data_IF_273588490724
#
_entry.id   IF_273588490724
#
_cell.length_a   1.000
_cell.length_b   1.000
_cell.length_c   1.000
_cell.angle_alpha   90.00
_cell.angle_beta   90.00
_cell.angle_gamma   90.00
#
_symmetry.space_group_name_H-M   'P 1'
#
loop_
_entity.id
_entity.type
_entity.pdbx_description
1 polymer ?
#
# COMPACT_ATOMS: atom_id res chain seq x y z
N UNK A 1 0.30 -12.91 -7.56
CA UNK A 1 -0.34 -11.90 -8.53
C UNK A 1 0.69 -10.81 -8.64
N UNK A 2 -0.13 -10.59 -9.94
CA UNK A 2 1.24 -9.22 -10.70
C UNK A 2 0.38 -8.30 -11.53
N UNK A 3 0.04 -7.13 -11.12
CA UNK A 3 -1.09 -6.17 -11.64
C UNK A 3 -0.29 -5.25 -12.08
N UNK A 4 -0.25 -4.69 -13.15
CA UNK A 4 -0.14 -3.48 -13.89
C UNK A 4 -1.07 -2.42 -14.43
N UNK A 5 -0.43 -1.02 -13.64
CA UNK A 5 -0.93 -0.05 -13.43
C UNK A 5 -1.13 0.33 -14.75
N UNK A 6 -2.11 0.73 -15.81
CA UNK A 6 -2.46 1.43 -16.83
C UNK A 6 -1.74 2.87 -17.32
N UNK A 7 -2.52 3.35 -16.31
CA UNK A 7 -1.49 5.04 -15.73
C UNK A 7 -0.50 5.25 -14.96
N UNK A 8 -0.26 6.26 -15.10
CA UNK A 8 0.67 6.81 -13.74
C UNK A 8 0.05 7.43 -12.58
N UNK A 9 -1.42 7.75 -12.76
CA UNK A 9 -2.55 7.96 -12.21
C UNK A 9 -3.47 6.98 -11.50
N UNK A 10 -2.38 6.19 -10.36
CA UNK A 10 -2.67 5.11 -9.56
C UNK A 10 -4.66 5.30 -8.91
N UNK A 11 -5.07 6.73 -9.14
CA UNK A 11 -6.44 6.65 -8.30
C UNK A 11 -7.16 7.06 -9.57
N UNK A 12 -6.80 6.63 -10.64
CA UNK A 12 -7.85 6.71 -12.15
C UNK A 12 -7.15 6.09 -13.31
N UNK A 13 -6.85 4.74 -12.57
CA UNK A 13 -6.11 3.54 -14.01
C UNK A 13 -7.40 2.47 -13.83
N UNK A 14 -7.07 1.27 -14.66
CA UNK A 14 -6.94 -0.19 -14.82
C UNK A 14 -5.93 -1.01 -13.90
N UNK A 15 -6.13 -2.11 -13.33
CA UNK A 15 -5.36 -3.45 -13.05
C UNK A 15 -5.17 -4.39 -14.34
N UNK A 16 -4.10 -4.30 -14.68
CA UNK A 16 -4.16 -5.64 -15.86
C UNK A 16 -3.34 -6.71 -15.03
N UNK A 17 -4.09 -7.80 -15.00
CA UNK A 17 -3.32 -8.85 -14.63
C UNK A 17 -1.86 -9.52 -16.01
N UNK A 18 -0.72 -9.04 -15.45
CA UNK A 18 0.24 -9.63 -16.19
C UNK A 18 -0.07 -10.81 -16.75
N UNK A 19 -0.28 -11.81 -16.47
CA UNK A 19 -0.24 -13.18 -17.14
C UNK A 19 -1.08 -13.34 -17.50
N UNK A 20 -2.65 -12.96 -17.38
CA UNK A 20 -3.52 -13.29 -18.42
C UNK A 20 -3.70 -12.10 -19.26
N UNK A 21 -3.25 -10.67 -18.47
CA UNK A 21 -3.40 -9.67 -19.94
C UNK A 21 -4.75 -9.28 -19.95
N UNK A 22 -5.67 -9.12 -18.98
CA UNK A 22 -6.98 -9.12 -18.61
C UNK A 22 -6.95 -7.79 -17.65
N UNK A 23 -8.20 -7.06 -18.21
CA UNK A 23 -8.24 -5.79 -16.98
C UNK A 23 -8.78 -6.85 -15.55
N UNK A 24 -8.16 -6.77 -14.12
CA UNK A 24 -8.93 -7.10 -13.26
C UNK A 24 -9.27 -6.55 -12.47
N UNK A 25 -9.11 -5.11 -12.22
CA UNK A 25 -9.74 -3.99 -11.68
C UNK A 25 -9.61 -2.51 -12.40
N UNK A 26 -10.84 -1.93 -12.36
CA UNK A 26 -10.66 -0.03 -12.65
C UNK A 26 -10.57 0.38 -11.28
N UNK A 27 -10.24 1.41 -11.59
CA UNK A 27 -9.59 2.54 -10.03
C UNK A 27 -10.01 3.63 -10.55
N UNK A 28 -11.22 4.07 -9.96
CA UNK A 28 -11.58 5.84 -10.57
C UNK A 28 -11.75 6.16 -9.46
N UNK A 29 -11.57 7.98 -9.73
CA UNK A 29 -11.66 9.00 -8.33
C UNK A 29 -12.44 10.22 -9.15
N UNK A 30 -13.81 10.24 -8.37
CA UNK A 30 -14.07 11.25 -9.01
C UNK A 30 -14.75 12.23 -8.11
N UNK A 31 -14.73 13.32 -8.16
CA UNK A 31 -14.98 14.73 -7.31
C UNK A 31 -16.88 14.20 -7.07
N UNK A 32 -17.03 14.31 -6.08
CA UNK A 32 -18.53 14.14 -5.83
C UNK A 32 -19.17 15.78 -5.26
N UNK A 33 -20.34 16.17 -6.33
CA UNK A 33 -20.86 17.73 -5.59
C UNK A 33 -21.21 17.27 -3.68
N UNK A 34 -20.92 18.26 -2.97
CA UNK A 34 -21.91 18.47 -1.42
C UNK A 34 -22.67 17.66 -1.05
N UNK A 35 -22.87 16.50 -0.74
CA UNK A 35 -24.72 16.06 -0.67
C UNK A 35 -25.05 17.43 0.31
N UNK A 36 -26.50 18.33 -0.24
CA UNK A 36 -26.73 19.30 0.57
C UNK A 36 -27.21 18.59 1.76
N UNK A 37 -26.47 19.00 2.77
CA UNK A 37 -26.50 18.41 4.18
C UNK A 37 -28.00 18.69 3.99
N UNK A 38 -28.70 17.64 4.79
CA UNK A 38 -29.99 17.65 5.04
C UNK A 38 -30.50 18.62 5.73
N UNK A 39 -31.70 19.70 5.92
CA UNK A 39 -31.88 20.65 6.73
C UNK A 39 -31.86 20.29 8.16
N UNK A 40 -31.50 20.54 9.14
CA UNK A 40 -31.55 20.20 10.33
C UNK A 40 -32.97 20.32 10.16
N UNK A 41 -33.69 19.67 11.14
CA UNK A 41 -34.82 20.28 11.61
C UNK A 41 -34.78 21.27 12.56
N UNK A 42 -35.64 21.89 12.31
CA UNK A 42 -35.48 23.19 13.06
C UNK A 42 -35.34 23.46 14.45
N UNK A 43 -34.27 23.19 15.15
CA UNK A 43 -34.22 22.48 16.60
C UNK A 43 -35.04 23.89 17.06
N UNK A 44 -36.14 22.56 18.17
CA UNK A 44 -37.02 23.20 18.62
C UNK A 44 -36.45 23.79 19.96
N UNK A 45 -36.15 25.14 20.10
CA UNK A 45 -35.65 25.96 21.36
C UNK A 45 -36.20 25.26 22.27
N UNK A 46 -35.73 24.39 23.06
CA UNK A 46 -35.94 24.22 24.21
C UNK A 46 -35.64 25.60 25.37
N UNK A 47 -36.43 26.41 25.65
CA UNK A 47 -36.82 27.64 26.15
C UNK A 47 -36.26 27.30 28.00
N UNK A 48 -35.16 27.39 28.01
CA UNK A 48 -34.69 27.19 29.90
C UNK A 48 -34.76 28.34 29.87
N UNK A 49 -35.38 28.83 30.59
CA UNK A 49 -35.66 29.93 31.02
C UNK A 49 -34.64 29.99 32.31
N UNK A 50 -34.20 31.15 32.97
CA UNK A 50 -33.03 31.54 33.92
C UNK A 50 -32.91 32.81 34.16
N UNK A 51 -33.26 33.46 35.19
CA UNK A 51 -33.49 34.94 35.37
C UNK A 51 -32.22 35.36 35.77
N UNK A 52 -32.08 36.86 35.58
CA UNK A 52 -31.84 37.71 35.88
C UNK A 52 -30.62 38.22 36.36
N UNK A 53 -30.05 39.25 35.94
CA UNK A 53 -30.27 40.93 36.20
C UNK A 53 -29.32 41.91 36.07
N UNK A 54 -30.18 42.98 35.55
CA UNK A 54 -29.40 44.34 35.63
C UNK A 54 -27.93 44.93 34.21
N UNK A 55 -27.78 45.65 33.12
CA UNK A 55 -27.65 47.05 32.65
C UNK A 55 -26.52 47.51 33.30
N UNK A 56 -25.74 47.80 32.18
CA UNK A 56 -26.05 49.46 31.67
C UNK A 56 -25.36 49.28 30.09
N UNK A 57 -25.65 50.60 29.55
CA UNK A 57 -26.00 50.86 28.01
C UNK A 57 -24.59 51.59 27.44
N UNK A 58 -24.54 51.23 26.51
CA UNK A 58 -23.86 51.75 25.23
C UNK A 58 -24.86 51.53 23.76
N UNK A 59 -24.92 52.56 22.94
CA UNK A 59 -25.34 51.84 21.49
C UNK A 59 -23.91 52.27 20.40
N UNK A 60 -23.66 50.75 19.94
CA UNK A 60 -22.81 50.68 19.21
C UNK A 60 -23.40 50.06 17.50
N UNK A 61 -23.01 51.34 16.94
CA UNK A 61 -23.35 51.24 15.34
C UNK A 61 -23.27 49.60 14.89
N UNK A 62 -24.37 49.14 14.60
CA UNK A 62 -24.73 47.83 14.04
C UNK A 62 -24.13 47.89 12.35
N UNK A 63 -22.68 47.96 12.13
CA UNK A 63 -22.16 47.19 10.45
C UNK A 63 -22.67 46.00 10.67
N UNK A 64 -23.64 45.92 9.47
CA UNK A 64 -23.80 45.01 8.77
C UNK A 64 -22.76 43.80 8.67
N UNK A 65 -22.23 42.84 9.25
CA UNK A 65 -21.35 41.64 9.16
C UNK A 65 -21.93 41.24 8.02
N UNK A 66 -21.10 41.34 7.02
CA UNK A 66 -21.64 40.73 5.20
C UNK A 66 -20.63 39.43 6.16
N UNK A 67 -21.06 38.10 6.61
CA UNK A 67 -20.63 36.90 6.78
C UNK A 67 -20.40 36.50 5.28
N UNK A 68 -19.08 37.21 5.15
CA UNK A 68 -17.90 36.34 3.39
C UNK A 68 -18.35 34.96 4.06
N UNK A 69 -19.18 34.48 3.48
CA UNK A 69 -19.28 32.74 2.95
C UNK A 69 -18.22 32.61 1.91
N UNK A 70 -17.15 32.71 2.77
CA UNK A 70 -15.93 31.77 1.95
C UNK A 70 -16.54 30.82 2.55
N UNK A 71 -17.88 29.78 1.93
CA UNK A 71 -17.64 28.78 1.79
C UNK A 71 -16.53 27.88 0.95
N UNK A 72 -15.49 27.84 1.69
CA UNK A 72 -14.42 26.64 1.08
C UNK A 72 -15.01 25.64 0.41
N UNK A 73 -15.30 25.56 -1.02
CA UNK A 73 -15.90 24.49 -1.97
C UNK A 73 -14.72 23.10 -1.29
N UNK A 74 -15.72 22.47 0.10
CA UNK A 74 -15.04 21.07 0.12
C UNK A 74 -14.95 19.95 -1.17
N UNK A 75 -14.78 20.23 -1.40
CA UNK A 75 -14.15 19.06 -3.02
C UNK A 75 -14.15 17.92 -2.42
N UNK A 76 -15.36 17.10 -2.09
CA UNK A 76 -15.68 16.00 -1.58
C UNK A 76 -15.49 14.85 -3.08
N UNK A 77 -14.45 14.14 -2.27
CA UNK A 77 -14.00 12.59 -3.79
C UNK A 77 -14.17 11.65 -3.29
N UNK A 78 -14.45 10.68 -4.47
CA UNK A 78 -14.88 9.39 -3.98
C UNK A 78 -14.02 8.49 -5.04
N UNK A 79 -13.21 7.78 -4.42
CA UNK A 79 -12.80 6.56 -5.11
C UNK A 79 -13.53 5.28 -4.97
N UNK A 80 -13.62 4.98 -6.58
CA UNK A 80 -14.11 3.56 -6.90
C UNK A 80 -13.37 2.32 -7.18
N UNK A 81 -13.23 0.79 -6.71
CA UNK A 81 -12.55 0.03 -7.45
C UNK A 81 -13.22 -0.65 -7.50
N UNK A 82 -13.70 -1.20 -9.04
CA UNK A 82 -14.55 -2.01 -9.83
C UNK A 82 -13.74 -3.32 -9.93
N UNK A 83 -14.56 -4.94 -9.74
CA UNK A 83 -14.13 -5.74 -10.56
C UNK A 83 -13.94 -6.14 -11.90
N UNK A 84 -13.27 -7.21 -12.40
CA UNK A 84 -13.59 -7.28 -14.02
C UNK A 84 -14.53 -7.99 -14.60
N UNK A 85 -15.68 -7.50 -13.67
CA UNK A 85 -17.18 -7.93 -14.02
C UNK A 85 -17.70 -6.79 -14.34
N UNK A 86 -17.38 -5.38 -13.64
CA UNK A 86 -18.06 -3.93 -13.28
C UNK A 86 -18.37 -3.65 -11.98
N UNK A 87 -18.64 -4.84 -11.02
CA UNK A 87 -18.90 -4.95 -9.77
C UNK A 87 -18.00 -4.19 -8.65
N UNK A 88 -18.77 -2.95 -8.24
CA UNK A 88 -17.97 -2.50 -6.97
C UNK A 88 -17.47 -3.11 -5.91
N UNK A 89 -16.04 -3.24 -5.88
CA UNK A 89 -15.33 -4.13 -4.87
C UNK A 89 -15.35 -3.59 -3.70
N UNK A 90 -14.79 -2.05 -3.65
CA UNK A 90 -14.64 -0.69 -2.94
C UNK A 90 -15.09 0.06 -2.97
N UNK A 91 -15.46 1.34 -1.99
CA UNK A 91 -15.49 2.29 -2.10
C UNK A 91 -14.83 3.47 -0.83
N UNK A 92 -14.36 4.47 -1.73
CA UNK A 92 -13.72 5.22 -0.73
C UNK A 92 -14.37 6.94 -0.77
N UNK A 93 -15.07 7.02 -0.21
CA UNK A 93 -15.49 8.16 0.60
C UNK A 93 -14.63 9.47 1.17
N UNK A 94 -13.95 10.59 0.57
CA UNK A 94 -13.04 11.19 1.31
C UNK A 94 -13.48 12.42 1.61
N UNK A 95 -13.69 12.62 3.18
CA UNK A 95 -13.88 13.94 3.85
C UNK A 95 -12.24 14.40 4.57
N UNK A 96 -11.32 15.71 3.32
CA UNK A 96 -10.74 15.37 3.41
C UNK A 96 -9.64 14.76 4.00
N UNK A 97 -8.92 14.32 5.12
CA UNK A 97 -8.11 13.24 5.50
C UNK A 97 -8.46 11.91 6.16
N UNK A 98 -9.57 12.13 6.06
CA UNK A 98 -10.51 11.14 7.26
C UNK A 98 -11.45 10.69 5.51
N UNK A 99 -10.60 9.43 5.06
CA UNK A 99 -11.64 8.40 4.29
C UNK A 99 -12.69 7.46 5.33
N UNK A 100 -13.90 7.55 5.29
CA UNK A 100 -15.11 6.38 4.71
C UNK A 100 -14.99 5.65 4.05
N UNK A 101 -14.61 4.13 4.21
CA UNK A 101 -14.37 2.82 3.32
C UNK A 101 -15.17 2.20 3.44
N UNK A 102 -15.76 1.29 2.31
CA UNK A 102 -16.40 0.31 2.15
C UNK A 102 -15.92 -1.14 1.28
N UNK A 103 -15.92 -2.10 1.84
CA UNK A 103 -15.20 -3.30 0.71
C UNK A 103 -16.29 -4.20 0.63
N UNK A 104 -16.50 -4.55 -0.70
CA UNK A 104 -18.09 -5.45 -0.74
C UNK A 104 -19.08 -5.37 -0.35
N UNK A 105 -19.78 -3.91 -0.15
CA UNK A 105 -20.98 -3.49 0.69
C UNK A 105 -20.38 -3.21 1.94
N UNK A 106 -19.52 -4.02 2.87
CA UNK A 106 -19.15 -3.81 4.32
C UNK A 106 -18.50 -2.72 4.68
N UNK A 107 -19.46 -2.20 5.47
CA UNK A 107 -18.65 -0.80 6.18
C UNK A 107 -17.31 -1.42 7.36
N UNK A 108 -16.58 -0.85 6.95
CA UNK A 108 -14.59 -1.08 7.74
C UNK A 108 -14.65 0.39 8.52
N UNK A 109 -15.33 1.85 8.11
CA UNK A 109 -14.59 2.76 8.69
C UNK A 109 -13.72 3.38 7.85
N UNK A 110 -12.79 3.95 8.73
CA UNK A 110 -11.52 5.29 8.61
C UNK A 110 -10.50 4.13 8.33
N UNK A 111 -9.35 4.55 8.19
CA UNK A 111 -8.07 4.67 8.42
C UNK A 111 -7.54 3.35 9.70
N UNK A 112 -7.85 3.34 10.81
CA UNK A 112 -7.53 2.82 12.04
C UNK A 112 -8.33 1.20 11.59
N UNK A 113 -9.63 1.36 11.36
CA UNK A 113 -10.57 0.28 11.08
C UNK A 113 -9.93 -0.94 9.94
N UNK A 114 -9.13 -0.25 9.12
CA UNK A 114 -8.73 -1.20 7.75
C UNK A 114 -7.15 -1.53 8.14
N UNK A 115 -6.84 -0.83 9.31
CA UNK A 115 -5.30 -1.71 9.44
C UNK A 115 -5.83 -1.96 10.49
N UNK A 116 -6.40 -2.29 10.91
CA UNK A 116 -6.91 -3.09 12.47
C UNK A 116 -5.59 -1.92 13.85
N UNK A 117 -5.57 -1.10 13.42
CA UNK A 117 -3.87 -0.26 14.16
C UNK A 117 -4.46 0.59 15.39
N UNK A 118 -4.37 0.39 16.73
CA UNK A 118 -4.21 1.22 17.40
C UNK A 118 -2.44 1.82 17.48
N UNK A 119 -1.91 1.33 16.57
CA UNK A 119 -0.41 1.29 16.95
C UNK A 119 0.22 1.33 15.65
N UNK A 120 0.45 2.78 15.54
CA UNK A 120 1.47 3.12 13.85
C UNK A 120 2.46 2.93 14.51
N UNK A 121 3.81 2.73 13.68
CA UNK A 121 5.12 2.87 14.30
C UNK A 121 5.72 3.49 13.29
N UNK A 122 6.45 4.79 14.08
CA UNK A 122 7.02 5.14 13.04
C UNK A 122 8.62 5.14 13.95
N UNK A 123 9.09 4.48 12.83
CA UNK A 123 10.83 4.63 12.21
C UNK A 123 11.23 6.12 11.76
N UNK A 124 12.69 6.67 12.08
CA UNK A 124 13.23 7.62 11.68
C UNK A 124 13.06 7.57 9.36
N UNK A 125 13.43 6.48 9.46
CA UNK A 125 13.55 5.96 7.87
C UNK A 125 12.30 4.88 7.26
N UNK A 126 11.54 4.45 8.41
CA UNK A 126 10.31 3.59 7.78
C UNK A 126 9.02 4.11 8.96
N UNK A 127 8.25 3.36 7.81
CA UNK A 127 6.66 3.79 8.13
C UNK A 127 6.21 2.23 8.14
N UNK A 128 5.46 1.68 9.32
CA UNK A 128 5.41 0.02 9.59
C UNK A 128 4.07 0.47 10.26
N UNK A 129 3.27 -0.23 9.48
CA UNK A 129 1.59 -0.39 9.72
C UNK A 129 1.09 -1.98 9.58
N UNK A 130 0.61 -2.64 10.57
CA UNK A 130 -0.06 -3.62 10.77
C UNK A 130 -0.98 -3.80 10.02
N UNK A 131 -1.19 -5.01 9.43
CA UNK A 131 -2.85 -5.31 8.52
C UNK A 131 -3.53 -6.07 9.29
N UNK A 132 -5.12 -5.74 9.39
CA UNK A 132 -5.68 -5.65 10.03
C UNK A 132 -6.77 -7.63 9.59
N UNK A 133 -6.05 -8.03 8.83
CA UNK A 133 -6.59 -9.28 8.04
C UNK A 133 -5.82 -10.57 8.64
N UNK A 134 -4.62 -9.85 8.77
CA UNK A 134 -3.56 -10.92 9.66
C UNK A 134 -2.57 -9.96 9.99
N UNK A 135 -1.80 -10.67 11.73
CA UNK A 135 -1.33 -9.46 12.47
C UNK A 135 -0.26 -10.06 12.85
N UNK A 136 0.65 -10.59 11.55
CA UNK A 136 1.69 -11.14 10.98
C UNK A 136 2.22 -10.59 9.52
N UNK A 137 1.05 -9.80 9.38
CA UNK A 137 1.79 -9.25 8.22
C UNK A 137 1.67 -7.68 8.18
N UNK A 138 2.87 -6.95 7.62
CA UNK A 138 3.29 -5.83 7.95
C UNK A 138 3.23 -4.89 6.66
N UNK A 139 2.79 -3.79 6.90
CA UNK A 139 3.27 -3.08 5.55
C UNK A 139 4.18 -2.19 5.69
N UNK A 140 5.29 -2.18 5.10
CA UNK A 140 6.55 -1.69 5.78
C UNK A 140 7.06 -0.26 4.28
N UNK A 141 6.93 0.60 4.40
CA UNK A 141 7.27 1.68 3.27
C UNK A 141 8.37 2.87 3.71
N UNK A 142 9.15 2.95 2.92
CA UNK A 142 10.62 3.96 2.88
C UNK A 142 10.21 4.73 1.90
N UNK A 143 11.20 6.11 1.76
CA UNK A 143 11.30 6.74 1.16
C UNK A 143 11.17 5.99 -0.49
N UNK A 144 11.92 4.57 -0.88
CA UNK A 144 12.05 4.47 -1.99
C UNK A 144 11.05 3.31 -2.28
N UNK A 145 10.83 2.27 -1.16
CA UNK A 145 9.81 1.26 -1.41
C UNK A 145 8.46 1.05 -0.57
N UNK A 146 7.70 0.33 -1.12
CA UNK A 146 6.47 -0.30 -0.16
C UNK A 146 6.31 -1.53 -0.46
N UNK A 147 6.85 -2.29 0.91
CA UNK A 147 6.60 -3.94 0.35
C UNK A 147 5.80 -4.48 1.69
N UNK A 148 5.24 -5.56 1.66
CA UNK A 148 4.34 -6.52 2.82
C UNK A 148 4.70 -7.30 3.00
N UNK A 149 5.91 -7.93 4.33
CA UNK A 149 6.31 -8.21 4.69
C UNK A 149 5.55 -9.19 6.06
N UNK A 150 5.74 -10.54 5.94
CA UNK A 150 5.35 -11.51 6.99
C UNK A 150 6.30 -11.47 8.00
N UNK A 151 5.91 -11.04 9.31
CA UNK A 151 6.67 -11.02 10.39
C UNK A 151 7.54 -12.03 11.31
N UNK A 152 6.95 -13.21 10.62
CA UNK A 152 7.23 -14.42 11.22
C UNK A 152 8.49 -14.89 10.24
N UNK A 153 7.91 -15.00 9.10
CA UNK A 153 9.07 -15.71 7.81
C UNK A 153 10.30 -14.69 7.62
N UNK A 154 10.21 -13.44 7.46
CA UNK A 154 10.79 -12.41 7.08
C UNK A 154 10.58 -12.62 5.41
N UNK A 155 9.59 -13.15 5.18
CA UNK A 155 8.89 -12.98 3.81
C UNK A 155 8.27 -11.81 2.82
N UNK A 156 9.23 -11.52 1.90
CA UNK A 156 7.99 -10.44 1.26
C UNK A 156 6.97 -11.02 0.53
N UNK A 157 5.67 -10.86 1.11
CA UNK A 157 4.13 -10.88 0.61
C UNK A 157 3.71 -10.32 -0.70
N UNK A 158 4.41 -8.78 -0.59
CA UNK A 158 3.93 -7.96 -1.61
C UNK A 158 4.65 -6.95 -2.09
N UNK A 159 4.99 -6.36 -3.21
CA UNK A 159 5.77 -5.46 -3.59
C UNK A 159 5.62 -4.45 -4.87
N UNK A 160 5.53 -3.27 -4.42
CA UNK A 160 5.40 -2.08 -5.23
C UNK A 160 6.62 -2.02 -6.35
N UNK A 161 6.53 -2.22 -7.47
CA UNK A 161 7.86 -1.21 -8.45
C UNK A 161 7.22 -0.15 -8.96
N UNK A 162 7.38 0.47 -8.88
CA UNK A 162 7.45 1.83 -9.30
C UNK A 162 8.42 2.40 -10.47
N UNK A 163 7.80 2.66 -11.52
CA UNK A 163 8.17 3.32 -12.85
C UNK A 163 9.58 2.20 -13.14
N UNK A 164 8.99 0.87 -13.48
CA UNK A 164 10.10 -0.34 -13.74
C UNK A 164 9.78 -0.74 -15.19
N UNK A 165 10.85 -1.11 -15.93
CA UNK A 165 10.88 -2.21 -17.18
C UNK A 165 10.50 -3.70 -16.77
N UNK A 166 9.58 -4.19 -16.58
CA UNK A 166 9.59 -5.93 -16.55
C UNK A 166 10.13 -6.10 -17.87
N UNK A 167 11.42 -7.35 -17.26
CA UNK A 167 11.79 -7.80 -18.64
C UNK A 167 11.26 -9.64 -18.42
N UNK A 168 10.61 -9.92 -19.44
CA UNK A 168 9.63 -11.23 -19.36
C UNK A 168 10.90 -12.53 -18.95
N UNK A 169 10.76 -13.28 -18.05
CA UNK A 169 11.91 -14.78 -18.18
C UNK A 169 11.57 -15.07 -18.87
N UNK A 170 13.15 -14.67 -19.69
CA UNK A 170 13.03 -15.85 -20.86
C UNK A 170 13.13 -17.27 -20.44
N UNK A 171 11.92 -18.32 -20.94
CA UNK A 171 12.18 -19.50 -20.34
C UNK A 171 13.21 -20.36 -20.66
N UNK A 172 14.23 -20.18 -19.78
CA UNK A 172 15.97 -20.97 -20.28
C UNK A 172 15.04 -22.15 -21.14
N UNK A 173 15.48 -22.55 -22.49
CA UNK A 173 15.16 -23.44 -23.10
C UNK A 173 15.29 -24.56 -22.54
N UNK A 174 14.44 -25.39 -22.12
CA UNK A 174 15.55 -26.88 -21.24
C UNK A 174 16.82 -27.39 -22.13
N UNK A 175 17.65 -27.11 -21.43
CA UNK A 175 19.28 -27.45 -21.88
C UNK A 175 18.85 -29.03 -22.56
N UNK A 176 19.06 -28.99 -23.63
CA UNK A 176 18.40 -30.21 -24.35
C UNK A 176 20.38 -30.73 -24.00
N UNK A 177 20.42 -31.63 -22.67
CA UNK A 177 21.55 -32.43 -22.60
C UNK A 177 21.51 -33.03 -23.56
N UNK A 178 22.39 -32.68 -24.52
CA UNK A 178 22.67 -34.00 -25.34
C UNK A 178 23.69 -34.47 -24.59
N UNK A 179 23.41 -35.81 -23.78
CA UNK A 179 24.39 -36.70 -23.01
C UNK A 179 24.88 -37.39 -24.04
N UNK A 180 26.00 -36.56 -24.82
CA UNK A 180 26.98 -37.73 -25.39
C UNK A 180 27.83 -38.04 -24.23
N UNK A 181 27.37 -39.76 -24.19
CA UNK A 181 28.32 -40.20 -23.35
C UNK A 181 29.38 -40.62 -24.29
N UNK A 182 30.58 -39.84 -23.91
CA UNK A 182 31.89 -40.37 -24.01
C UNK A 182 32.55 -40.64 -22.38
N UNK A 183 32.77 -41.56 -22.83
CA UNK A 183 33.09 -42.59 -21.54
C UNK A 183 34.41 -41.65 -21.20
N UNK A 184 34.90 -41.27 -19.94
CA UNK A 184 36.16 -41.13 -19.51
C UNK A 184 37.13 -42.04 -19.47
N UNK A 185 38.21 -42.25 -19.95
CA UNK A 185 38.97 -42.84 -19.47
C UNK A 185 39.79 -42.90 -17.57
N UNK A 186 40.17 -44.22 -17.63
CA UNK A 186 40.42 -44.65 -16.33
C UNK A 186 41.31 -44.15 -15.11
N UNK A 187 41.11 -43.66 -14.38
CA UNK A 187 42.52 -43.04 -13.79
C UNK A 187 42.28 -43.46 -12.21
N UNK A 188 43.58 -44.31 -11.93
CA UNK A 188 43.79 -45.22 -10.70
C UNK A 188 43.31 -44.98 -9.52
N UNK A 189 43.59 -45.99 -8.39
CA UNK A 189 43.04 -45.35 -6.84
C UNK A 189 44.31 -44.94 -6.22
N UNK A 190 44.07 -43.55 -5.23
CA UNK A 190 45.19 -43.48 -4.40
C UNK A 190 44.18 -43.21 -3.28
N UNK A 191 44.96 -43.76 -2.11
CA UNK A 191 44.54 -44.15 -0.74
C UNK A 191 44.41 -42.95 0.59
N UNK A 192 43.85 -42.94 1.50
CA UNK A 192 43.36 -42.31 2.30
C UNK A 192 45.01 -42.06 2.90
N UNK A 193 44.91 -40.32 4.06
CA UNK A 193 45.65 -40.11 4.98
C UNK A 193 44.69 -39.12 5.73
N UNK A 194 44.71 -39.60 6.84
CA UNK A 194 43.68 -38.97 8.06
C UNK A 194 44.53 -37.53 8.70
N UNK A 195 44.51 -36.69 9.90
CA UNK A 195 42.98 -36.85 10.91
C UNK A 195 42.58 -35.92 11.69
N UNK A 196 41.31 -36.10 12.42
CA UNK A 196 41.00 -34.98 13.96
C UNK A 196 41.02 -33.72 13.51
N UNK A 197 39.59 -33.04 13.79
CA UNK A 197 39.56 -32.39 15.18
C UNK A 197 38.15 -32.60 15.79
N UNK A 198 38.03 -32.75 16.77
CA UNK A 198 37.46 -32.86 18.08
C UNK A 198 36.91 -31.44 18.27
N UNK A 199 35.59 -30.85 18.57
CA UNK A 199 35.05 -30.23 19.21
C UNK A 199 33.87 -31.17 19.34
N UNK A 200 33.23 -31.27 20.91
CA UNK A 200 32.17 -32.18 21.93
C UNK A 200 31.92 -30.97 22.60
N UNK A 201 30.65 -31.11 22.29
CA UNK A 201 29.88 -29.76 23.64
C UNK A 201 28.55 -30.22 23.45
N UNK A 202 28.47 -31.14 24.44
CA UNK A 202 26.86 -31.53 24.84
C UNK A 202 26.41 -30.67 26.26
N UNK A 203 25.51 -29.88 26.08
CA UNK A 203 24.59 -30.15 27.36
C UNK A 203 23.08 -30.45 26.75
N UNK A 204 22.52 -31.36 27.91
CA UNK A 204 21.14 -32.10 28.10
C UNK A 204 20.39 -30.76 28.81
N UNK A 205 19.46 -30.22 28.82
CA UNK A 205 18.88 -30.16 30.22
C UNK A 205 16.79 -30.72 29.62
N UNK A 206 16.78 -31.83 29.72
CA UNK A 206 15.21 -32.13 30.03
C UNK A 206 13.67 -30.97 30.97
N UNK A 207 12.81 -31.11 30.48
CA UNK A 207 11.73 -30.82 30.54
C UNK A 207 10.54 -30.90 29.81
N UNK A 208 9.81 -32.66 30.16
CA UNK A 208 8.72 -33.13 29.74
C UNK A 208 7.58 -32.39 29.60
N UNK A 209 6.77 -32.37 28.65
CA UNK A 209 5.68 -31.57 28.96
C UNK A 209 4.62 -32.45 27.87
N UNK A 210 3.81 -33.07 28.53
CA UNK A 210 2.73 -34.43 27.54
C UNK A 210 2.05 -33.24 26.71
N UNK A 211 1.80 -33.10 24.93
CA UNK A 211 0.83 -32.34 24.88
C UNK A 211 0.40 -33.18 23.21
N UNK A 212 -0.64 -33.81 23.70
CA UNK A 212 -1.62 -34.51 23.03
C UNK A 212 -1.73 -33.77 21.08
N UNK A 213 -1.51 -35.18 20.78
CA UNK A 213 -1.11 -35.86 19.19
C UNK A 213 -2.51 -35.08 18.73
N UNK A 214 -2.43 -33.70 18.07
CA UNK A 214 -3.77 -33.31 17.32
C UNK A 214 -2.76 -33.58 15.65
N UNK A 215 -3.29 -34.69 14.85
CA UNK A 215 -3.48 -34.67 13.71
C UNK A 215 -3.41 -33.73 13.53
N UNK A 216 -2.61 -32.63 12.67
CA UNK A 216 -2.83 -31.35 11.54
C UNK A 216 -2.59 -32.16 10.24
N UNK A 217 -3.70 -31.95 9.39
CA UNK A 217 -3.44 -32.71 8.33
C UNK A 217 -3.18 -31.69 7.65
N UNK A 218 -1.22 -31.96 7.00
CA UNK A 218 -0.23 -30.73 6.29
C UNK A 218 -0.64 -31.27 5.24
N UNK A 219 -1.57 -29.90 4.54
CA UNK A 219 -1.60 -29.77 3.18
C UNK A 219 -0.59 -29.38 2.29
N UNK A 220 -0.01 -30.04 1.83
CA UNK A 220 1.46 -30.09 1.39
C UNK A 220 1.17 -29.04 0.28
N UNK A 221 1.03 -27.66 0.35
CA UNK A 221 0.81 -26.68 -0.55
C UNK A 221 2.15 -26.90 -1.58
N UNK A 222 1.64 -27.12 -2.78
CA UNK A 222 2.60 -27.39 -4.03
C UNK A 222 3.07 -25.80 -4.34
N UNK A 223 4.51 -25.72 -4.46
CA UNK A 223 5.46 -25.01 -4.31
C UNK A 223 5.06 -24.24 -5.49
N UNK A 224 3.88 -23.12 -5.68
CA UNK A 224 3.62 -22.51 -6.64
C UNK A 224 4.51 -21.66 -7.30
N UNK A 225 5.68 -22.55 -8.46
CA UNK A 225 6.65 -21.82 -8.43
C UNK A 225 6.54 -20.75 -10.33
N UNK A 226 5.53 -19.82 -9.35
CA UNK A 226 5.42 -18.39 -10.46
C UNK A 226 6.87 -17.93 -10.84
N UNK A 227 7.06 -17.91 -12.16
CA UNK A 227 8.23 -17.63 -12.83
C UNK A 227 8.70 -16.07 -12.30
N UNK A 228 9.45 -15.74 -11.09
CA UNK A 228 9.93 -14.69 -10.62
C UNK A 228 10.15 -13.50 -11.74
N UNK A 229 9.59 -12.40 -12.17
CA UNK A 229 9.91 -11.26 -12.84
C UNK A 229 10.70 -10.84 -12.67
N UNK A 230 11.75 -10.10 -13.71
CA UNK A 230 12.47 -9.41 -13.49
C UNK A 230 12.63 -8.16 -13.18
N UNK A 231 12.38 -7.02 -12.64
CA UNK A 231 12.27 -5.51 -13.13
C UNK A 231 13.45 -4.71 -12.96
N UNK A 232 13.45 -3.36 -13.80
CA UNK A 232 14.77 -2.81 -14.40
C UNK A 232 14.43 -1.19 -13.79
N UNK A 233 14.38 -0.49 -12.93
CA UNK A 233 14.12 0.58 -12.58
C UNK A 233 14.83 1.34 -13.51
N UNK A 234 13.51 2.66 -13.55
CA UNK A 234 14.28 2.89 -15.12
C UNK A 234 14.33 4.63 -14.51
N UNK A 235 14.96 5.83 -14.38
CA UNK A 235 15.25 7.15 -13.83
C UNK A 235 14.42 8.35 -14.25
N UNK A 236 13.85 8.00 -15.80
CA UNK A 236 12.76 8.49 -16.34
C UNK A 236 11.21 8.37 -16.49
N UNK A 237 11.04 9.77 -15.46
CA UNK A 237 9.73 9.30 -15.14
C UNK A 237 8.93 9.13 -16.82
N UNK A 238 7.71 8.22 -16.37
CA UNK A 238 6.98 7.60 -17.41
C UNK A 238 7.54 6.90 -18.46
N UNK A 239 8.66 6.53 -18.42
CA UNK A 239 9.48 5.77 -19.38
C UNK A 239 9.10 4.05 -19.22
N UNK A 240 9.12 3.69 -17.35
CA UNK A 240 8.48 2.29 -16.89
C UNK A 240 7.34 2.29 -16.92
N UNK A 241 6.58 1.44 -15.98
CA UNK A 241 5.05 1.35 -15.85
C UNK A 241 5.44 1.15 -13.89
N UNK A 242 4.11 1.20 -13.54
CA UNK A 242 4.05 0.75 -11.99
C UNK A 242 3.45 -0.69 -12.20
N UNK A 243 3.83 -1.50 -11.19
CA UNK A 243 3.67 -2.72 -11.02
C UNK A 243 3.17 -2.98 -9.37
N UNK A 244 2.18 -4.15 -9.28
CA UNK A 244 1.56 -4.70 -7.45
C UNK A 244 2.05 -6.23 -7.67
N UNK A 245 2.94 -6.24 -6.98
CA UNK A 245 3.14 -7.92 -6.92
C UNK A 245 2.25 -7.95 -5.30
N UNK A 246 1.79 -9.14 -5.26
CA UNK A 246 1.69 -9.99 -4.08
C UNK A 246 0.76 -11.15 -4.07
N UNK A 247 1.00 -11.97 -2.89
CA UNK A 247 0.33 -13.51 -3.18
C UNK A 247 -0.76 -13.17 -2.08
N UNK A 248 -2.36 -14.08 -2.77
CA UNK A 248 -3.16 -13.92 -2.84
C UNK A 248 -3.43 -14.40 -1.10
N UNK A 249 -3.91 -13.55 -0.17
CA UNK A 249 -4.20 -14.32 1.05
C UNK A 249 -5.36 -14.94 1.37
N UNK A 250 -5.47 -15.85 2.14
CA UNK A 250 -6.73 -16.85 2.50
C UNK A 250 -7.29 -16.00 3.23
N UNK A 251 -7.24 -15.61 4.32
CA UNK A 251 -7.91 -14.30 5.05
C UNK A 251 -8.83 -13.73 4.96
N UNK A 252 -8.32 -12.40 3.13
CA UNK A 252 -8.46 -11.67 3.10
C UNK A 252 -8.91 -11.53 1.48
N UNK A 253 -9.58 -10.59 0.45
CA UNK A 253 -9.65 -10.33 -0.39
C UNK A 253 -9.25 -9.37 -1.60
N UNK A 254 -8.35 -9.60 -2.44
CA UNK A 254 -7.62 -9.32 -3.39
C UNK A 254 -7.70 -7.97 -3.21
N UNK A 255 -8.97 -7.69 -3.65
CA UNK A 255 -9.79 -6.16 -3.29
C UNK A 255 -8.49 -5.23 -2.26
N UNK A 256 -9.12 -5.58 -0.69
CA UNK A 256 -8.50 -5.24 0.45
C UNK A 256 -7.18 -4.96 0.20
N UNK A 257 -6.09 -6.24 0.07
CA UNK A 257 -4.67 -6.11 -0.16
C UNK A 257 -4.52 -4.72 -1.05
N UNK A 258 -5.36 -4.83 -2.36
CA UNK A 258 -4.89 -3.59 -3.59
C UNK A 258 -5.25 -2.26 -2.70
N UNK A 259 -6.80 -2.06 -2.01
CA UNK A 259 -6.79 -0.83 -1.04
C UNK A 259 -6.29 -0.18 0.03
N UNK A 260 -5.78 -1.55 0.88
CA UNK A 260 -4.96 -0.89 1.77
C UNK A 260 -2.89 -0.58 1.10
N UNK A 261 -2.92 -1.20 -0.24
CA UNK A 261 -1.65 -0.71 -0.84
C UNK A 261 -2.01 0.71 -0.86
N UNK A 262 -2.96 1.05 -1.96
CA UNK A 262 -3.29 2.63 -2.47
C UNK A 262 -3.17 3.49 -1.26
N UNK A 263 -3.73 2.76 -0.23
CA UNK A 263 -3.92 3.53 1.15
C UNK A 263 -2.10 4.35 2.21
N UNK A 264 -1.55 3.20 2.36
CA UNK A 264 0.18 3.12 2.44
C UNK A 264 0.82 3.73 1.50
N UNK A 265 0.37 4.02 0.17
CA UNK A 265 1.18 4.96 -0.62
C UNK A 265 1.05 6.38 -0.31
N UNK A 266 -0.20 6.60 -0.41
CA UNK A 266 -0.49 7.87 0.21
C UNK A 266 0.31 8.01 1.37
N UNK A 267 0.01 7.42 2.66
CA UNK A 267 0.64 7.65 3.83
C UNK A 267 2.06 7.58 3.38
N UNK A 268 2.93 6.97 3.20
CA UNK A 268 4.63 6.68 2.69
C UNK A 268 4.52 7.98 1.81
N UNK A 269 3.95 8.92 1.10
CA UNK A 269 3.84 10.47 0.50
C UNK A 269 4.26 11.57 1.34
N UNK A 270 3.13 11.41 2.11
CA UNK A 270 2.70 12.20 3.36
C UNK A 270 4.12 12.48 3.90
N UNK A 271 4.34 10.85 4.25
CA UNK A 271 5.24 11.06 5.64
C UNK A 271 6.41 10.97 4.90
N UNK A 272 7.30 10.80 3.86
CA UNK A 272 8.66 11.45 3.02
C UNK A 272 9.10 12.06 2.10
N UNK A 273 7.54 13.15 2.21
CA UNK A 273 7.95 14.08 1.43
C UNK A 273 7.66 13.80 0.00
N UNK A 274 7.46 13.15 -0.44
CA UNK A 274 7.52 12.74 -1.75
C UNK A 274 6.71 13.52 -2.40
N UNK A 275 6.65 13.96 -3.97
CA UNK A 275 5.65 14.23 -5.07
C UNK A 275 3.82 14.21 -4.48
N UNK A 276 3.07 14.96 -3.29
CA UNK A 276 2.05 13.96 -3.27
C UNK A 276 1.24 14.18 -4.32
N UNK A 277 0.21 13.02 -4.20
CA UNK A 277 -0.49 12.52 -5.14
C UNK A 277 -1.86 13.66 -5.17
N UNK A 278 -1.02 14.62 -6.44
CA UNK A 278 -2.33 15.33 -6.99
C UNK A 278 -3.15 14.60 -7.49
N UNK A 279 -4.72 14.74 -7.07
CA UNK A 279 -5.65 14.18 -7.91
C UNK A 279 -5.83 14.94 -9.34
N UNK A 280 -5.42 15.92 -9.52
CA UNK A 280 -5.37 16.75 -10.21
C UNK A 280 -4.33 16.55 -10.95
N UNK A 281 -4.14 16.17 -12.50
CA UNK A 281 -3.07 16.16 -13.36
C UNK A 281 -2.49 17.52 -12.72
N UNK A 282 -1.14 17.05 -12.74
CA UNK A 282 -0.09 18.51 -12.19
C UNK A 282 -0.08 19.33 -13.37
N UNK A 283 -0.68 20.48 -13.26
CA UNK A 283 -0.74 21.75 -14.04
C UNK A 283 0.43 21.92 -14.32
N UNK A 284 1.29 22.85 -15.08
CA UNK A 284 2.33 23.34 -15.79
C UNK A 284 3.33 23.76 -14.42
N UNK A 285 2.55 24.96 -13.57
CA UNK A 285 2.27 25.31 -12.22
C UNK A 285 3.08 24.64 -11.06
N UNK A 286 3.10 23.51 -11.07
CA UNK A 286 3.57 22.61 -10.36
C UNK A 286 4.91 22.20 -10.50
N UNK A 287 5.05 21.76 -12.52
CA UNK A 287 6.35 21.54 -12.48
C UNK A 287 7.96 22.75 -12.51
N UNK A 288 6.83 24.11 -12.48
CA UNK A 288 7.45 25.42 -11.98
C UNK A 288 8.17 25.60 -10.65
N UNK A 289 6.65 25.22 -9.66
CA UNK A 289 7.48 25.25 -8.02
C UNK A 289 8.35 24.00 -8.02
N UNK A 290 8.44 22.83 -8.20
CA UNK A 290 9.35 21.61 -8.28
C UNK A 290 10.70 22.20 -9.12
N UNK A 291 10.64 22.91 -10.17
CA UNK A 291 12.14 23.95 -10.42
C UNK A 291 12.95 24.64 -9.74
N UNK A 292 11.52 25.63 -9.34
CA UNK A 292 12.29 27.00 -8.55
C UNK A 292 12.30 26.14 -6.97
N UNK A 293 11.95 25.00 -6.64
CA UNK A 293 12.81 24.54 -5.14
C UNK A 293 14.50 23.93 -5.64
N UNK A 294 14.08 23.26 -6.79
CA UNK A 294 15.76 22.72 -7.17
C UNK A 294 16.46 24.09 -7.87
N UNK A 295 16.52 25.14 -8.20
CA UNK A 295 17.28 26.29 -8.57
C UNK A 295 17.64 27.06 -7.46
N UNK A 296 16.67 27.19 -6.08
CA UNK A 296 16.68 27.67 -4.86
C UNK A 296 18.12 26.66 -4.13
N UNK A 297 18.10 25.70 -4.19
CA UNK A 297 19.03 24.39 -3.86
C UNK A 297 20.50 24.61 -4.42
N UNK A 298 20.46 25.10 -5.84
CA UNK A 298 21.99 24.99 -6.65
C UNK A 298 22.27 26.76 -6.62
N UNK A 299 21.59 27.63 -6.23
CA UNK A 299 22.08 29.14 -5.22
C UNK A 299 22.95 29.28 -4.06
N UNK A 300 22.41 28.01 -3.26
CA UNK A 300 22.90 28.11 -1.77
C UNK A 300 24.90 27.64 -1.76
N UNK A 301 24.86 26.66 -3.21
CA UNK A 301 25.85 26.01 -3.52
C UNK A 301 27.35 26.25 -4.24
N UNK A 302 27.18 27.99 -4.24
CA UNK A 302 28.33 28.49 -4.80
C UNK A 302 28.94 30.12 -3.86
N UNK A 303 29.96 29.60 -3.12
CA UNK A 303 30.79 30.13 -2.69
C UNK A 303 32.07 29.29 -2.78
#
# INVERSE_FOLDING_TARGET
>A
MLLKFTSTDMFNTSLVDVATGKCAYEITTVPTPCKPERPLPPALFSSSKTTAVSEDSLPAKHCPVVREKSEKDITYRRTQIRDASGNLAADVQWEGRHPHITIDGEKIGGLNDLFGTSTVRFLPKILAIPTKYDADYVWTATAESLTLVDYNTDETKGTFHQNVIRLPTLKSKPKLSVQTHLTPPSSPPVSPTSPRSLFRSRSRTSSADKSTLSLSLTEEQLPCDTPKSTFLPTHVPGFGSNYLEFVTHPLTKDVEVILSFLLMEILRRGRFNLTPYTFENPSIWQLKEARDVVLRTFRRNTI
#
